data_IF_587069934599
#
_entry.id   IF_587069934599
#
_cell.length_a   1.000
_cell.length_b   1.000
_cell.length_c   1.000
_cell.angle_alpha   90.00
_cell.angle_beta   90.00
_cell.angle_gamma   90.00
#
_symmetry.space_group_name_H-M   'P 1'
#
loop_
_entity.id
_entity.type
_entity.pdbx_description
1 polymer ?
#
# COMPACT_ATOMS: atom_id res chain seq x y z
N UNK A 1 32.19 -3.81 -11.70
CA UNK A 1 32.40 -2.20 -11.51
C UNK A 1 32.25 -1.91 -9.79
N UNK A 2 32.96 -1.13 -9.04
CA UNK A 2 32.65 -1.02 -7.59
C UNK A 2 30.91 -0.06 -7.61
N UNK A 3 30.46 -0.76 -6.53
CA UNK A 3 28.40 -0.38 -6.84
C UNK A 3 29.53 1.04 -6.26
N UNK A 4 28.77 1.90 -7.21
CA UNK A 4 28.75 3.12 -6.96
C UNK A 4 27.40 3.79 -6.17
N UNK A 5 27.85 4.23 -4.96
CA UNK A 5 26.52 4.94 -4.25
C UNK A 5 26.24 6.13 -4.72
N UNK A 6 24.74 6.11 -5.62
CA UNK A 6 24.61 7.22 -6.25
C UNK A 6 23.49 8.27 -5.31
N UNK A 7 23.37 7.64 -3.77
CA UNK A 7 22.69 8.65 -3.00
C UNK A 7 23.37 8.48 -1.80
N UNK A 8 23.84 9.18 -0.70
CA UNK A 8 23.81 8.92 0.80
C UNK A 8 23.04 10.04 1.88
N UNK A 9 22.23 8.88 2.60
CA UNK A 9 22.00 10.62 3.60
C UNK A 9 22.35 9.69 5.00
N UNK A 10 22.89 10.63 5.47
CA UNK A 10 23.26 10.21 6.83
C UNK A 10 22.23 11.39 8.02
N UNK A 11 21.26 10.35 9.02
CA UNK A 11 21.22 11.14 9.87
C UNK A 11 21.59 12.04 11.08
N UNK A 12 20.52 13.06 11.54
CA UNK A 12 21.24 13.22 13.18
C UNK A 12 20.92 12.50 14.13
N UNK A 13 22.00 12.33 15.10
CA UNK A 13 21.71 11.35 16.24
C UNK A 13 20.36 11.64 16.95
N UNK A 14 19.39 11.76 16.68
CA UNK A 14 17.73 12.32 17.24
C UNK A 14 17.15 11.12 17.39
N UNK A 15 17.24 9.83 16.97
CA UNK A 15 16.53 8.76 17.39
C UNK A 15 17.06 7.94 18.94
N UNK A 16 16.07 7.11 19.60
CA UNK A 16 16.08 6.86 20.62
C UNK A 16 15.28 5.52 20.87
N UNK A 17 14.72 4.87 19.97
CA UNK A 17 14.20 3.67 20.04
C UNK A 17 14.64 2.78 18.45
N UNK A 18 14.71 1.37 18.81
CA UNK A 18 14.83 0.77 17.40
C UNK A 18 13.97 0.51 16.18
N UNK A 19 12.97 0.44 17.25
CA UNK A 19 11.45 1.35 16.41
C UNK A 19 11.11 2.42 15.75
N UNK A 20 11.49 3.58 16.36
CA UNK A 20 11.87 4.59 14.95
C UNK A 20 12.88 4.74 14.16
N UNK A 21 13.79 4.17 14.51
CA UNK A 21 14.99 3.62 13.10
C UNK A 21 14.01 3.25 12.17
N UNK A 22 13.10 1.82 12.66
CA UNK A 22 12.40 1.12 11.56
C UNK A 22 11.42 1.93 11.12
N UNK A 23 10.53 2.24 11.90
CA UNK A 23 9.80 3.33 11.18
C UNK A 23 10.11 4.40 10.40
N UNK A 24 11.64 4.83 10.41
CA UNK A 24 11.86 6.21 9.63
C UNK A 24 12.26 5.24 8.06
N UNK A 25 13.48 4.05 8.35
CA UNK A 25 13.12 3.48 6.87
C UNK A 25 12.40 2.94 6.33
N UNK A 26 11.39 2.87 6.96
CA UNK A 26 9.91 1.81 6.12
C UNK A 26 9.13 3.29 5.35
N UNK A 27 9.25 4.46 5.88
CA UNK A 27 8.91 5.52 5.32
C UNK A 27 10.02 5.68 4.05
N UNK A 28 11.33 5.82 4.17
CA UNK A 28 12.19 6.46 3.12
C UNK A 28 12.11 5.22 2.33
N UNK A 29 11.74 4.02 2.77
CA UNK A 29 11.76 3.23 1.86
C UNK A 29 10.58 3.79 0.95
N UNK A 30 9.15 3.70 1.76
CA UNK A 30 8.00 4.11 0.67
C UNK A 30 7.99 5.46 -0.49
N UNK A 31 9.08 6.36 0.40
CA UNK A 31 9.34 7.27 -0.35
C UNK A 31 10.34 7.54 -1.28
N UNK A 32 11.15 6.35 -1.61
CA UNK A 32 11.96 6.05 -2.91
C UNK A 32 11.23 5.30 -3.43
N UNK A 33 10.34 3.99 -3.86
CA UNK A 33 9.54 3.81 -4.28
C UNK A 33 8.94 4.68 -5.13
N UNK A 34 8.00 5.08 -4.37
CA UNK A 34 6.99 6.04 -4.60
C UNK A 34 7.51 7.46 -6.18
N UNK A 35 8.46 7.81 -5.62
CA UNK A 35 8.99 8.74 -6.41
C UNK A 35 10.16 8.34 -7.66
N UNK A 36 9.78 7.06 -7.59
CA UNK A 36 10.61 6.48 -8.64
C UNK A 36 12.27 6.20 -8.47
N UNK A 37 12.82 6.33 -7.54
CA UNK A 37 14.51 6.85 -7.67
C UNK A 37 14.66 5.10 -7.34
N UNK A 38 14.15 3.89 -6.40
CA UNK A 38 14.67 2.72 -6.36
C UNK A 38 13.66 1.92 -5.70
N UNK A 39 13.68 0.93 -6.20
CA UNK A 39 12.40 0.12 -5.61
C UNK A 39 12.78 -1.03 -4.71
N UNK A 40 14.06 -0.21 -3.81
CA UNK A 40 14.52 -0.73 -2.30
C UNK A 40 14.42 -2.16 -1.98
N UNK A 41 15.09 -2.77 -3.58
CA UNK A 41 15.49 -4.60 -3.64
C UNK A 41 16.76 -4.55 -3.01
N UNK A 42 16.92 -6.34 -2.57
CA UNK A 42 18.07 -6.65 -2.05
C UNK A 42 19.44 -5.78 -2.98
N UNK A 43 19.96 -5.87 -2.44
CA UNK A 43 21.37 -4.86 -2.86
C UNK A 43 21.12 -3.17 -3.35
N UNK A 44 20.05 -3.02 -3.37
CA UNK A 44 20.02 -1.12 -4.63
C UNK A 44 20.09 -0.12 -2.66
N UNK A 45 19.85 -0.88 -1.33
CA UNK A 45 19.42 -0.57 -0.11
C UNK A 45 20.82 -0.73 0.98
N UNK A 46 21.70 0.30 1.52
CA UNK A 46 22.23 -0.08 2.41
C UNK A 46 22.41 0.73 3.65
N UNK A 47 22.44 0.23 5.22
CA UNK A 47 22.27 0.52 6.39
C UNK A 47 23.38 0.63 7.03
N UNK A 48 23.81 1.72 7.45
CA UNK A 48 25.19 1.50 8.54
C UNK A 48 24.66 1.71 9.94
N UNK A 49 24.34 1.45 11.14
CA UNK A 49 23.58 2.02 11.99
C UNK A 49 25.16 2.29 12.91
N UNK A 50 25.16 3.90 13.79
CA UNK A 50 26.05 4.25 14.60
C UNK A 50 25.00 4.15 15.72
N UNK A 51 25.16 3.61 17.31
CA UNK A 51 24.75 3.80 18.30
C UNK A 51 25.90 4.01 19.60
N UNK A 52 24.79 5.03 20.58
CA UNK A 52 25.66 5.21 21.91
C UNK A 52 24.89 5.08 23.07
N UNK A 53 25.56 4.38 23.96
CA UNK A 53 24.37 4.63 25.19
C UNK A 53 24.70 5.99 26.13
N UNK A 54 24.25 6.99 26.55
CA UNK A 54 24.49 7.86 27.99
C UNK A 54 23.41 7.79 28.60
N UNK A 55 24.11 8.35 30.41
CA UNK A 55 23.16 8.84 31.33
C UNK A 55 22.23 9.00 31.13
N UNK A 56 20.89 8.91 31.58
CA UNK A 56 19.76 10.54 31.75
C UNK A 56 20.48 11.22 32.13
N UNK A 57 19.89 12.57 31.11
CA UNK A 57 20.09 13.99 31.63
C UNK A 57 21.41 14.17 31.11
N UNK A 58 22.54 13.54 31.05
CA UNK A 58 23.82 13.95 30.16
C UNK A 58 23.25 14.58 28.73
N UNK A 59 24.42 15.10 28.53
CA UNK A 59 24.30 15.88 26.68
C UNK A 59 25.17 15.83 26.71
N UNK A 60 26.63 15.07 26.60
CA UNK A 60 27.74 14.52 25.97
C UNK A 60 27.25 12.84 25.38
N UNK A 61 27.60 12.59 24.44
CA UNK A 61 27.22 10.90 24.04
C UNK A 61 28.12 10.16 24.60
N UNK A 62 27.94 8.69 24.68
CA UNK A 62 28.91 7.73 25.09
C UNK A 62 29.91 7.60 23.83
N UNK A 63 30.16 6.41 24.07
CA UNK A 63 31.32 5.98 22.69
C UNK A 63 30.50 5.66 21.90
N UNK A 64 30.92 5.57 20.91
CA UNK A 64 30.03 5.21 19.63
C UNK A 64 30.55 3.74 18.95
N UNK A 65 29.53 2.71 18.63
CA UNK A 65 29.74 1.68 18.04
C UNK A 65 28.92 1.63 16.59
N UNK A 66 29.23 1.43 15.31
CA UNK A 66 28.98 1.42 14.12
C UNK A 66 28.59 -0.03 13.97
N UNK A 67 27.10 -0.63 13.58
CA UNK A 67 27.14 -2.02 12.95
C UNK A 67 26.65 -1.69 11.48
N UNK A 68 27.23 -2.62 10.87
CA UNK A 68 27.90 -3.18 9.53
C UNK A 68 26.78 -4.48 9.45
N UNK A 69 26.40 -4.88 8.30
CA UNK A 69 26.05 -6.31 7.62
C UNK A 69 24.90 -6.58 8.13
N UNK A 70 23.97 -5.99 8.55
CA UNK A 70 22.36 -6.01 8.45
C UNK A 70 21.66 -6.15 6.96
N UNK A 71 21.13 -7.31 6.87
CA UNK A 71 20.65 -7.43 6.01
C UNK A 71 19.27 -7.50 5.77
N UNK A 72 18.45 -6.73 6.82
CA UNK A 72 16.92 -6.75 6.87
C UNK A 72 16.50 -5.78 8.04
N UNK A 73 15.71 -5.12 7.57
CA UNK A 73 14.80 -4.53 8.75
C UNK A 73 14.89 -5.07 9.89
N UNK A 74 14.47 -6.10 10.01
CA UNK A 74 14.56 -6.76 10.96
C UNK A 74 15.77 -7.40 12.05
N UNK A 75 16.48 -7.18 11.18
CA UNK A 75 18.32 -7.64 11.70
C UNK A 75 18.37 -6.51 12.17
N UNK A 76 18.53 -5.14 11.79
CA UNK A 76 18.39 -3.76 12.05
C UNK A 76 18.32 -3.65 13.46
N UNK A 77 16.87 -3.82 13.77
CA UNK A 77 15.76 -3.97 14.71
C UNK A 77 16.99 -4.64 16.00
N UNK A 78 17.32 -6.30 15.84
CA UNK A 78 17.73 -6.72 16.88
C UNK A 78 19.00 -6.29 17.01
N UNK A 79 20.01 -5.83 15.82
CA UNK A 79 21.29 -4.76 16.04
C UNK A 79 21.12 -3.99 17.06
N UNK A 80 20.28 -2.71 16.88
CA UNK A 80 20.37 -1.85 17.85
C UNK A 80 19.98 -2.86 19.08
N UNK A 81 18.73 -3.42 19.38
CA UNK A 81 18.55 -3.54 20.79
C UNK A 81 19.60 -4.60 21.42
N UNK A 82 20.62 -5.35 20.87
CA UNK A 82 21.29 -6.17 21.17
C UNK A 82 23.28 -5.30 21.81
N UNK A 83 23.13 -4.09 20.87
CA UNK A 83 24.51 -2.84 21.48
C UNK A 83 24.07 -2.11 22.17
N UNK A 84 22.61 -1.84 22.32
CA UNK A 84 21.79 -0.92 23.25
C UNK A 84 22.21 -1.42 25.08
N UNK A 85 21.85 -2.96 24.86
CA UNK A 85 21.83 -3.64 25.95
C UNK A 85 23.39 -3.95 26.41
N UNK A 86 24.81 -4.14 25.75
CA UNK A 86 25.89 -4.38 25.97
C UNK A 86 26.30 -3.33 26.17
N UNK A 87 26.17 -2.23 25.74
CA UNK A 87 26.35 -0.91 26.44
C UNK A 87 26.28 -0.57 27.94
N UNK A 88 25.01 -1.03 27.68
CA UNK A 88 24.18 -0.28 28.75
C UNK A 88 24.67 -1.37 30.41
N UNK A 89 24.99 -2.70 29.54
CA UNK A 89 25.63 -3.67 30.16
C UNK A 89 26.77 -3.36 31.20
N UNK A 90 27.87 -3.13 30.12
CA UNK A 90 29.33 -2.33 30.56
C UNK A 90 28.86 -1.52 30.92
N UNK A 91 28.54 -0.31 31.18
CA UNK A 91 28.69 0.70 31.94
C UNK A 91 27.68 0.50 33.49
N UNK A 92 27.03 -0.50 33.58
CA UNK A 92 26.46 -0.46 34.36
C UNK A 92 27.48 -1.55 35.58
N UNK A 93 27.79 -2.50 34.85
CA UNK A 93 28.60 -4.17 35.27
C UNK A 93 29.87 -3.76 35.23
N UNK A 94 30.60 -2.89 34.50
CA UNK A 94 32.04 -2.68 33.78
C UNK A 94 32.55 -3.88 33.72
N UNK A 95 31.29 -4.83 32.20
CA UNK A 95 32.19 -6.28 32.44
C UNK A 95 33.54 -5.88 30.99
N UNK A 96 33.30 -4.82 30.52
CA UNK A 96 34.11 -4.77 29.53
C UNK A 96 34.25 -2.96 29.12
N UNK A 97 35.76 -2.31 28.52
CA UNK A 97 35.77 -1.22 28.59
C UNK A 97 35.36 -0.78 27.30
N UNK A 98 34.25 0.13 27.08
CA UNK A 98 33.41 0.60 25.68
C UNK A 98 34.33 1.99 25.10
N UNK A 99 34.94 0.83 23.99
CA UNK A 99 35.78 1.72 22.88
C UNK A 99 35.25 1.98 21.34
N UNK A 100 35.88 3.07 21.04
CA UNK A 100 34.68 3.04 19.52
C UNK A 100 35.46 1.93 18.63
N UNK A 101 34.24 1.75 17.98
CA UNK A 101 34.43 0.40 17.27
C UNK A 101 33.60 0.17 16.35
N UNK A 102 33.86 -0.44 14.85
CA UNK A 102 32.97 -1.36 13.93
C UNK A 102 33.22 -2.56 14.48
N UNK A 103 31.10 -3.37 14.21
CA UNK A 103 31.01 -4.43 14.95
C UNK A 103 30.39 -5.06 13.78
N UNK A 104 30.06 -5.98 13.25
CA UNK A 104 29.77 -6.78 12.17
C UNK A 104 28.43 -7.41 12.85
N UNK A 105 26.94 -7.24 12.77
CA UNK A 105 25.85 -8.07 13.36
C UNK A 105 25.91 -10.01 12.70
N UNK A 106 25.38 -10.66 13.17
CA UNK A 106 25.64 -11.94 12.98
C UNK A 106 24.05 -12.72 12.78
N UNK A 107 22.82 -12.34 12.05
CA UNK A 107 21.86 -13.25 11.96
C UNK A 107 21.84 -14.44 12.47
N UNK A 108 22.22 -15.39 12.33
CA UNK A 108 22.30 -16.57 13.06
C UNK A 108 22.36 -16.57 14.51
N UNK A 109 23.40 -15.50 15.53
CA UNK A 109 23.86 -15.78 16.63
C UNK A 109 22.82 -14.66 17.32
N UNK A 110 22.53 -13.84 16.83
CA UNK A 110 21.66 -12.47 17.02
C UNK A 110 22.44 -11.80 17.82
N UNK A 111 23.94 -11.78 17.91
CA UNK A 111 25.14 -10.71 18.06
C UNK A 111 25.84 -9.96 17.25
N UNK A 112 26.18 -9.32 17.39
CA UNK A 112 27.57 -8.50 17.16
C UNK A 112 28.73 -8.72 17.38
N UNK A 113 29.90 -8.92 16.20
CA UNK A 113 31.03 -9.40 16.95
C UNK A 113 32.12 -8.03 16.49
N UNK A 114 33.17 -7.28 17.26
CA UNK A 114 34.10 -6.49 17.03
C UNK A 114 35.01 -6.93 15.35
N UNK A 115 34.71 -6.10 14.65
CA UNK A 115 35.59 -6.27 13.33
C UNK A 115 37.18 -5.64 13.59
N UNK A 116 37.90 -6.01 13.04
CA UNK A 116 39.18 -5.69 12.76
C UNK A 116 39.57 -4.49 12.99
N UNK A 117 40.01 -3.26 13.44
CA UNK A 117 40.18 -1.86 13.76
C UNK A 117 41.33 -1.74 12.28
N UNK A 118 40.67 -0.59 11.87
CA UNK A 118 41.63 0.23 11.01
C UNK A 118 42.27 1.04 11.99
N UNK A 119 43.25 0.96 12.33
CA UNK A 119 44.17 2.32 13.56
C UNK A 119 44.14 3.54 12.86
N UNK A 120 43.93 3.69 12.19
CA UNK A 120 44.17 4.92 11.23
C UNK A 120 42.57 5.78 10.66
N UNK A 121 42.39 6.65 11.32
CA UNK A 121 41.71 7.66 9.84
C UNK A 121 42.33 7.83 8.74
N UNK A 122 40.72 7.21 8.27
CA UNK A 122 41.57 7.41 6.56
C UNK A 122 41.16 9.14 6.20
N UNK A 123 42.41 9.37 6.19
CA UNK A 123 42.82 10.94 5.58
C UNK A 123 42.62 10.68 4.03
N UNK A 124 40.99 11.00 3.67
CA UNK A 124 40.76 11.43 2.39
C UNK A 124 40.81 11.91 1.66
N UNK A 125 41.81 12.77 2.17
CA UNK A 125 43.02 13.68 0.89
C UNK A 125 41.86 14.28 -0.15
N UNK A 126 40.82 15.42 0.68
CA UNK A 126 39.78 15.95 -0.30
C UNK A 126 40.83 16.77 -1.16
N UNK A 127 41.11 16.82 -2.55
CA UNK A 127 41.59 17.86 -3.55
C UNK A 127 41.00 17.75 -4.99
N UNK A 128 40.94 18.48 -5.87
CA UNK A 128 40.54 18.38 -6.94
C UNK A 128 41.28 17.83 -7.81
N UNK A 129 40.69 16.29 -8.14
CA UNK A 129 41.12 16.04 -9.61
C UNK A 129 41.42 16.48 -10.75
N UNK A 130 42.37 16.50 -11.23
CA UNK A 130 43.17 17.23 -12.24
C UNK A 130 42.28 16.67 -13.32
N UNK A 131 42.21 15.63 -13.62
CA UNK A 131 40.97 15.09 -15.22
C UNK A 131 39.65 15.69 -15.07
N UNK A 132 39.06 15.82 -14.05
CA UNK A 132 37.44 16.25 -13.90
C UNK A 132 37.67 18.13 -13.82
N UNK A 133 36.78 18.32 -14.79
CA UNK A 133 36.32 19.92 -15.20
C UNK A 133 35.29 20.03 -13.85
N UNK A 134 35.41 21.24 -13.23
CA UNK A 134 34.39 22.10 -12.27
C UNK A 134 33.15 21.81 -13.18
N UNK A 135 31.94 21.40 -12.13
CA UNK A 135 30.64 21.22 -12.54
C UNK A 135 29.96 22.33 -12.27
N UNK A 136 29.33 23.46 -13.37
CA UNK A 136 28.75 24.32 -12.75
C UNK A 136 27.02 24.19 -13.16
N UNK A 137 26.91 24.09 -11.79
CA UNK A 137 25.34 24.42 -11.56
C UNK A 137 24.35 25.47 -11.96
N UNK A 138 24.04 25.99 -12.94
CA UNK A 138 23.52 27.27 -13.20
C UNK A 138 22.15 26.97 -12.55
N UNK A 139 21.22 28.29 -12.40
CA UNK A 139 19.88 28.53 -12.15
C UNK A 139 19.17 27.63 -13.32
N UNK A 140 19.26 27.59 -14.79
CA UNK A 140 18.20 27.19 -15.49
C UNK A 140 18.24 25.53 -15.21
N UNK A 141 19.45 25.23 -14.91
CA UNK A 141 19.87 23.79 -14.62
C UNK A 141 18.54 23.35 -13.44
N UNK A 142 18.73 24.16 -12.28
CA UNK A 142 17.63 23.74 -11.27
C UNK A 142 16.71 24.35 -11.60
N UNK A 143 16.33 25.00 -12.56
CA UNK A 143 14.74 25.29 -12.51
C UNK A 143 14.16 24.16 -13.76
N UNK A 144 15.28 23.45 -14.40
CA UNK A 144 14.68 21.85 -15.36
C UNK A 144 14.39 21.15 -14.34
N UNK A 145 15.18 20.87 -13.17
CA UNK A 145 15.20 19.85 -12.05
C UNK A 145 13.36 19.69 -11.30
N UNK A 146 13.53 21.53 -10.92
CA UNK A 146 12.63 21.93 -10.29
C UNK A 146 11.12 21.35 -10.90
N UNK A 147 10.81 21.49 -12.13
CA UNK A 147 9.77 21.13 -12.83
C UNK A 147 9.64 19.67 -13.08
N UNK A 148 10.68 18.96 -13.30
CA UNK A 148 10.66 17.26 -13.12
C UNK A 148 10.73 16.65 -12.17
N UNK A 149 10.55 17.25 -10.83
CA UNK A 149 10.51 16.60 -9.51
C UNK A 149 9.16 15.83 -9.64
N UNK A 150 9.60 14.39 -8.69
CA UNK A 150 8.36 13.65 -8.75
C UNK A 150 7.53 14.64 -7.52
N UNK A 151 5.88 14.29 -7.52
CA UNK A 151 5.37 14.33 -6.75
C UNK A 151 5.51 13.92 -5.29
N UNK A 152 5.29 14.63 -4.02
CA UNK A 152 5.69 14.63 -3.11
C UNK A 152 4.38 13.34 -2.44
N UNK A 153 5.32 12.50 -1.81
CA UNK A 153 3.96 11.39 -0.98
C UNK A 153 2.69 12.26 0.01
N UNK A 154 3.44 13.19 0.59
CA UNK A 154 2.65 14.42 1.77
C UNK A 154 1.55 15.15 1.04
N UNK A 155 2.02 15.37 -0.70
CA UNK A 155 1.36 16.28 -0.89
C UNK A 155 -0.09 15.18 -1.80
N UNK A 156 -0.10 14.30 -1.90
CA UNK A 156 -0.39 12.93 -2.38
C UNK A 156 -1.51 12.49 -1.28
N UNK A 157 -0.66 12.37 0.07
CA UNK A 157 -1.85 12.15 1.61
C UNK A 157 -2.46 13.40 1.65
N UNK A 158 -2.05 14.24 1.65
CA UNK A 158 -3.50 15.41 1.80
C UNK A 158 -4.27 15.35 0.73
N UNK A 159 -4.18 15.57 -0.12
CA UNK A 159 -5.36 14.88 -1.51
C UNK A 159 -6.02 13.74 -1.65
N UNK A 160 -5.69 13.05 -0.93
CA UNK A 160 -6.70 11.73 -1.20
C UNK A 160 -7.50 11.54 0.62
N UNK A 161 -6.83 12.87 1.20
CA UNK A 161 -7.29 12.92 2.59
C UNK A 161 -8.56 13.64 2.28
N UNK A 162 -8.49 14.92 1.56
CA UNK A 162 -9.25 15.37 0.95
C UNK A 162 -10.60 15.11 0.54
N UNK A 163 -10.10 14.09 -0.06
CA UNK A 163 -10.92 13.24 -1.28
C UNK A 163 -12.17 12.19 -0.86
N UNK A 164 -11.67 11.85 0.88
CA UNK A 164 -12.71 11.05 1.52
C UNK A 164 -12.15 9.40 2.00
N UNK A 165 -10.80 9.98 1.08
CA UNK A 165 -10.57 8.14 0.86
C UNK A 165 -10.09 7.92 2.93
N UNK A 166 -9.66 6.96 3.32
CA UNK A 166 -9.54 6.54 4.66
C UNK A 166 -8.11 6.21 4.81
N UNK A 167 -7.21 7.04 5.96
CA UNK A 167 -5.93 6.65 5.96
C UNK A 167 -5.48 5.03 6.07
N UNK A 168 -5.73 4.09 5.85
CA UNK A 168 -5.32 3.15 5.93
C UNK A 168 -5.27 2.34 4.42
N UNK A 169 -6.44 3.08 3.61
CA UNK A 169 -6.33 3.02 2.29
C UNK A 169 -5.01 3.96 1.36
N UNK A 170 -5.32 5.23 2.15
CA UNK A 170 -3.76 6.13 1.74
C UNK A 170 -2.30 5.14 1.86
N UNK A 171 -2.43 4.59 2.80
CA UNK A 171 -1.29 4.16 2.82
C UNK A 171 -0.75 2.68 1.95
N UNK A 172 -2.01 2.30 1.37
CA UNK A 172 -1.69 1.22 0.91
C UNK A 172 -1.47 1.92 -0.79
N UNK A 173 -2.25 2.79 -0.97
CA UNK A 173 -1.71 3.58 -2.44
C UNK A 173 -0.37 4.08 -2.59
N UNK A 174 -0.12 4.68 -1.58
CA UNK A 174 1.32 5.23 -1.62
C UNK A 174 2.42 4.53 -1.46
N UNK A 175 2.21 3.18 -0.84
CA UNK A 175 3.10 2.19 -0.83
C UNK A 175 3.84 1.51 -2.59
N UNK A 176 2.45 1.85 -3.09
CA UNK A 176 2.85 1.85 -4.38
C UNK A 176 2.75 2.46 -5.84
N UNK A 177 3.48 3.09 -6.08
CA UNK A 177 3.41 4.09 -7.42
C UNK A 177 2.68 3.90 -8.85
N UNK A 178 2.29 2.66 -8.87
CA UNK A 178 1.46 2.28 -10.33
C UNK A 178 0.07 2.31 -9.74
N UNK A 179 0.16 2.05 -8.35
CA UNK A 179 -1.79 2.31 -7.72
C UNK A 179 -1.48 3.43 -8.00
N UNK A 180 -1.36 4.48 -7.18
CA UNK A 180 -1.42 5.62 -7.13
C UNK A 180 -1.59 6.68 -8.37
N UNK A 181 -0.54 6.28 -9.57
CA UNK A 181 -1.36 6.61 -11.03
C UNK A 181 -2.29 5.84 -11.24
N UNK A 182 -2.23 5.08 -11.38
CA UNK A 182 -4.24 4.59 -11.70
C UNK A 182 -4.73 5.24 -10.96
N UNK A 183 -5.26 5.45 -9.94
CA UNK A 183 -6.05 6.09 -8.93
C UNK A 183 -5.88 7.96 -9.86
N UNK A 184 -5.10 8.34 -9.96
CA UNK A 184 -5.13 9.80 -10.37
C UNK A 184 -5.44 9.69 -12.06
N UNK A 185 -5.44 8.49 -13.12
CA UNK A 185 -5.50 8.72 -14.05
C UNK A 185 -7.11 8.66 -14.25
N UNK A 186 -7.85 7.44 -13.37
CA UNK A 186 -9.24 7.11 -13.57
C UNK A 186 -10.04 8.39 -12.63
N UNK A 187 -9.19 9.14 -11.63
CA UNK A 187 -9.87 10.41 -11.03
C UNK A 187 -9.56 11.77 -12.13
N UNK A 188 -9.04 11.83 -13.13
CA UNK A 188 -8.46 12.46 -13.99
C UNK A 188 -9.33 12.40 -15.19
N UNK A 189 -10.28 11.44 -15.14
CA UNK A 189 -11.62 10.77 -15.76
C UNK A 189 -12.85 10.75 -15.64
N UNK A 190 -12.49 11.62 -14.46
CA UNK A 190 -13.98 12.43 -13.86
C UNK A 190 -14.75 11.26 -12.87
N UNK A 191 -14.01 10.06 -12.54
CA UNK A 191 -14.63 9.03 -11.53
C UNK A 191 -13.78 9.91 -10.55
N UNK A 192 -15.19 9.00 -9.12
CA UNK A 192 -15.40 9.45 -7.79
C UNK A 192 -13.72 9.11 -7.51
N UNK A 193 -13.15 9.20 -6.40
CA UNK A 193 -11.83 9.17 -5.84
C UNK A 193 -12.00 8.06 -4.74
N UNK A 194 -13.22 8.49 -4.06
CA UNK A 194 -13.59 7.22 -2.75
C UNK A 194 -13.87 5.67 -3.67
N UNK A 195 -14.65 6.03 -4.36
CA UNK A 195 -14.86 4.76 -5.56
C UNK A 195 -13.73 3.85 -6.08
N UNK A 196 -13.16 4.83 -7.02
CA UNK A 196 -12.09 4.30 -7.75
C UNK A 196 -11.24 3.79 -6.72
N UNK A 197 -10.52 4.22 -5.79
CA UNK A 197 -9.55 3.95 -4.94
C UNK A 197 -10.64 2.06 -3.97
N UNK A 198 -11.93 2.22 -4.21
CA UNK A 198 -12.34 0.62 -3.31
C UNK A 198 -12.29 0.11 -4.90
N UNK A 199 -12.58 0.00 -6.04
CA UNK A 199 -12.15 -0.70 -6.88
C UNK A 199 -11.54 -1.05 -7.24
N UNK A 200 -10.35 -0.17 -6.80
CA UNK A 200 -8.43 -0.62 -7.20
C UNK A 200 -8.33 -1.73 -6.16
N UNK A 201 -8.57 -0.99 -4.88
CA UNK A 201 -7.73 -1.83 -3.37
C UNK A 201 -8.73 -2.60 -3.49
N UNK A 202 -10.13 -3.02 -3.14
CA UNK A 202 -10.89 -4.26 -3.05
C UNK A 202 -11.47 -4.76 -4.04
N UNK A 203 -11.43 -4.80 -5.19
CA UNK A 203 -11.63 -5.63 -6.40
C UNK A 203 -10.59 -5.51 -7.39
N UNK A 204 -9.66 -5.00 -7.55
CA UNK A 204 -8.66 -5.56 -8.50
C UNK A 204 -7.79 -6.37 -8.01
N UNK A 205 -7.20 -5.90 -6.34
CA UNK A 205 -6.40 -6.28 -5.65
C UNK A 205 -6.87 -7.31 -5.01
N UNK A 206 -8.31 -7.31 -4.66
CA UNK A 206 -8.70 -8.62 -4.27
C UNK A 206 -8.89 -9.80 -5.14
N UNK A 207 -8.76 -9.64 -6.75
CA UNK A 207 -9.13 -10.38 -7.28
C UNK A 207 -7.63 -11.18 -7.90
N UNK A 208 -6.37 -10.09 -7.87
CA UNK A 208 -4.87 -10.73 -7.89
C UNK A 208 -4.26 -11.95 -6.64
N UNK A 209 -5.05 -11.06 -5.31
CA UNK A 209 -4.89 -12.45 -4.23
C UNK A 209 -5.13 -13.36 -4.68
N UNK A 210 -6.60 -13.66 -4.98
CA UNK A 210 -6.99 -15.24 -5.41
C UNK A 210 -6.21 -15.89 -6.52
N UNK A 211 -6.08 -15.25 -7.38
CA UNK A 211 -4.80 -15.86 -8.60
C UNK A 211 -3.39 -15.98 -7.44
N UNK A 212 -2.87 -15.91 -7.11
CA UNK A 212 -1.87 -15.55 -6.24
C UNK A 212 -0.38 -14.32 -6.48
N UNK A 213 -0.96 -13.71 -7.22
CA UNK A 213 -0.42 -12.51 -7.64
C UNK A 213 -0.39 -11.28 -6.85
N UNK A 214 0.61 -10.81 -6.81
CA UNK A 214 0.95 -9.30 -6.01
C UNK A 214 0.36 -8.25 -6.62
N UNK A 215 0.39 -7.00 -5.78
CA UNK A 215 -0.30 -5.88 -6.40
C UNK A 215 0.87 -4.76 -7.59
N UNK A 216 1.80 -5.53 -7.42
CA UNK A 216 2.61 -4.68 -9.04
C UNK A 216 2.37 -5.54 -9.72
N UNK A 217 1.64 -6.92 -9.90
CA UNK A 217 1.33 -7.15 -11.26
C UNK A 217 -0.32 -6.86 -11.61
N UNK A 218 -1.01 -5.46 -11.01
CA UNK A 218 -1.96 -5.13 -11.97
C UNK A 218 -2.36 -4.59 -12.96
N UNK A 219 -2.44 -5.16 -13.76
CA UNK A 219 -2.23 -4.45 -15.27
C UNK A 219 -3.89 -4.04 -16.14
N UNK A 220 -4.25 -2.81 -15.56
CA UNK A 220 -5.17 -2.42 -16.14
C UNK A 220 -4.98 -0.90 -16.31
N UNK A 221 -5.44 -0.39 -17.39
CA UNK A 221 -5.70 0.93 -17.84
C UNK A 221 -6.46 2.02 -17.23
N UNK A 222 -6.38 3.21 -16.93
CA UNK A 222 -7.11 3.98 -16.28
C UNK A 222 -8.49 4.07 -16.54
N UNK A 223 -8.69 3.99 -18.63
CA UNK A 223 -9.45 4.01 -19.28
C UNK A 223 -10.57 3.05 -19.10
N UNK A 224 -9.84 1.69 -18.93
CA UNK A 224 -10.84 0.26 -19.24
C UNK A 224 -11.74 0.72 -17.58
N UNK A 225 -10.61 1.35 -16.61
CA UNK A 225 -11.32 0.82 -15.17
C UNK A 225 -12.40 2.08 -14.84
N UNK A 226 -12.00 3.10 -15.30
CA UNK A 226 -13.34 4.19 -16.03
C UNK A 226 -14.48 4.49 -16.23
N UNK A 227 -14.34 3.28 -17.22
CA UNK A 227 -15.44 3.08 -18.29
C UNK A 227 -16.23 2.04 -17.17
N UNK A 228 -15.83 0.98 -16.94
CA UNK A 228 -16.51 -0.02 -15.78
C UNK A 228 -17.24 0.97 -14.83
N UNK A 229 -16.28 1.65 -14.13
CA UNK A 229 -17.15 2.35 -12.62
C UNK A 229 -18.27 3.30 -13.78
N UNK A 230 -17.85 4.09 -14.17
CA UNK A 230 -19.02 5.51 -14.99
C UNK A 230 -20.37 4.42 -15.62
N UNK A 231 -20.38 3.12 -16.00
CA UNK A 231 -21.35 2.46 -16.38
C UNK A 231 -21.98 1.63 -15.49
N UNK A 232 -21.04 1.66 -13.59
CA UNK A 232 -21.85 1.18 -12.82
C UNK A 232 -22.17 2.61 -11.83
N UNK A 233 -21.92 3.33 -11.81
CA UNK A 233 -22.80 4.82 -11.99
C UNK A 233 -23.51 5.18 -12.22
N UNK A 234 -23.39 5.26 -13.43
CA UNK A 234 -24.61 5.88 -14.55
C UNK A 234 -26.17 4.50 -14.08
N UNK A 235 -25.71 3.64 -13.82
CA UNK A 235 -26.81 2.70 -13.44
C UNK A 235 -26.95 1.73 -14.75
N UNK A 236 -26.33 1.50 -15.77
CA UNK A 236 -26.11 1.11 -16.87
C UNK A 236 -25.77 -0.54 -16.59
N UNK A 237 -24.91 -0.65 -15.58
CA UNK A 237 -24.87 -2.14 -15.24
C UNK A 237 -24.75 -1.95 -13.46
N UNK A 238 -25.40 -3.23 -12.70
CA UNK A 238 -24.90 -3.66 -11.76
C UNK A 238 -23.51 -4.01 -11.19
N UNK A 239 -23.11 -3.62 -10.05
CA UNK A 239 -21.92 -3.77 -9.38
C UNK A 239 -21.05 -5.00 -9.53
N UNK A 240 -22.44 -6.39 -9.69
CA UNK A 240 -21.75 -7.40 -10.09
C UNK A 240 -21.69 -7.67 -11.40
N UNK A 241 -22.32 -7.13 -12.17
CA UNK A 241 -21.79 -7.16 -13.79
C UNK A 241 -20.32 -6.62 -13.95
N UNK A 242 -20.58 -5.46 -13.12
CA UNK A 242 -18.95 -4.57 -13.44
C UNK A 242 -17.79 -5.54 -12.76
N UNK A 243 -17.86 -6.12 -11.79
CA UNK A 243 -17.03 -7.03 -11.45
C UNK A 243 -16.55 -8.16 -12.12
N UNK A 244 -17.69 -9.00 -12.91
CA UNK A 244 -17.33 -9.62 -13.89
C UNK A 244 -16.38 -8.98 -15.47
N UNK A 245 -17.19 -7.74 -15.82
CA UNK A 245 -16.16 -6.88 -16.89
C UNK A 245 -14.65 -7.01 -16.26
N UNK A 246 -14.57 -6.53 -15.03
CA UNK A 246 -13.06 -6.26 -14.43
C UNK A 246 -12.77 -7.50 -14.77
N UNK A 247 -12.91 -8.26 -14.85
CA UNK A 247 -12.33 -10.22 -14.41
C UNK A 247 -12.05 -10.61 -15.76
N UNK A 248 -12.63 -10.10 -16.54
CA UNK A 248 -12.14 -10.33 -17.85
C UNK A 248 -11.41 -9.31 -18.93
N UNK A 249 -11.22 -8.31 -18.29
CA UNK A 249 -10.50 -7.11 -18.41
C UNK A 249 -8.93 -7.29 -18.24
N UNK A 250 -8.84 -7.91 -16.97
CA UNK A 250 -7.48 -8.49 -16.30
C UNK A 250 -7.06 -9.21 -16.57
N UNK A 251 -7.74 -10.44 -16.99
CA UNK A 251 -7.52 -11.81 -17.70
C UNK A 251 -7.19 -11.37 -19.15
N UNK A 252 -7.99 -10.80 -20.06
CA UNK A 252 -7.56 -11.32 -21.64
C UNK A 252 -8.16 -9.81 -22.28
N UNK A 253 -7.63 -8.82 -21.59
CA UNK A 253 -7.81 -7.03 -21.58
C UNK A 253 -8.55 -6.47 -22.81
N UNK A 254 -9.84 -7.01 -22.79
CA UNK A 254 -11.03 -6.62 -23.26
C UNK A 254 -11.60 -5.20 -23.15
N UNK A 255 -11.73 -5.01 -24.23
CA UNK A 255 -12.67 -3.03 -24.11
C UNK A 255 -14.00 -3.85 -23.06
N UNK A 256 -14.29 -3.19 -22.39
CA UNK A 256 -15.22 -3.11 -20.78
C UNK A 256 -16.20 -2.66 -21.64
N UNK A 257 -16.68 -2.03 -22.57
CA UNK A 257 -17.79 -1.64 -22.85
C UNK A 257 -18.26 -2.63 -24.18
N UNK A 258 -17.49 -2.72 -24.89
CA UNK A 258 -17.91 -4.39 -26.11
C UNK A 258 -17.84 -5.33 -25.49
N UNK A 259 -17.54 -5.64 -24.15
CA UNK A 259 -18.08 -6.84 -23.55
C UNK A 259 -19.06 -6.68 -22.84
N UNK A 260 -19.36 -5.83 -22.09
CA UNK A 260 -20.73 -5.61 -21.65
C UNK A 260 -21.63 -5.50 -22.28
N UNK A 261 -21.89 -5.24 -23.84
CA UNK A 261 -22.71 -5.56 -24.69
C UNK A 261 -23.34 -6.56 -25.19
N UNK A 262 -21.78 -7.56 -25.73
CA UNK A 262 -21.45 -8.62 -26.29
C UNK A 262 -22.40 -9.58 -24.99
N UNK A 263 -22.47 -9.55 -23.71
CA UNK A 263 -22.76 -10.68 -22.78
C UNK A 263 -23.84 -10.28 -22.39
N UNK A 264 -24.49 -8.74 -22.66
CA UNK A 264 -25.53 -8.51 -22.69
C UNK A 264 -26.30 -8.04 -20.81
N UNK A 265 -24.73 -7.41 -20.37
CA UNK A 265 -24.86 -6.92 -18.97
C UNK A 265 -25.23 -5.65 -19.46
N UNK A 266 -25.47 -4.75 -20.40
CA UNK A 266 -26.28 -3.85 -20.16
C UNK A 266 -27.91 -3.73 -20.62
N UNK A 267 -28.52 -4.80 -20.51
CA UNK A 267 -30.13 -5.13 -20.55
C UNK A 267 -30.55 -4.79 -19.51
N UNK A 268 -31.36 -3.63 -19.70
CA UNK A 268 -32.67 -3.18 -18.62
C UNK A 268 -33.18 -4.52 -18.28
N UNK A 269 -33.42 -4.52 -16.75
CA UNK A 269 -33.78 -5.23 -16.30
C UNK A 269 -35.35 -5.39 -16.21
N UNK A 270 -35.90 -6.49 -16.78
CA UNK A 270 -37.56 -6.37 -16.93
C UNK A 270 -37.92 -6.12 -15.68
N UNK A 271 -38.65 -5.15 -15.22
CA UNK A 271 -38.72 -5.20 -13.73
C UNK A 271 -40.05 -6.19 -13.59
N UNK A 272 -40.88 -6.41 -14.92
CA UNK A 272 -42.06 -7.41 -14.75
C UNK A 272 -41.37 -8.44 -14.49
N UNK A 273 -40.42 -8.93 -14.73
CA UNK A 273 -39.88 -10.37 -14.56
C UNK A 273 -39.39 -10.36 -13.24
N UNK A 274 -38.64 -9.14 -12.82
CA UNK A 274 -38.29 -9.42 -11.22
C UNK A 274 -39.81 -9.79 -10.49
N UNK A 275 -40.63 -8.52 -10.88
CA UNK A 275 -42.03 -9.00 -10.38
C UNK A 275 -42.45 -10.53 -9.62
N UNK A 276 -42.89 -10.87 -10.99
CA UNK A 276 -42.76 -12.04 -11.00
C UNK A 276 -42.16 -13.70 -10.46
N UNK A 277 -40.65 -13.09 -10.29
CA UNK A 277 -40.14 -14.14 -9.30
C UNK A 277 -40.64 -13.91 -7.79
N UNK A 278 -40.39 -12.73 -7.89
CA UNK A 278 -40.93 -12.33 -6.35
C UNK A 278 -42.45 -12.58 -5.67
N UNK A 279 -43.06 -12.68 -6.92
CA UNK A 279 -45.05 -13.25 -6.52
C UNK A 279 -44.63 -14.85 -6.23
N UNK A 280 -43.81 -15.76 -7.49
CA UNK A 280 -43.37 -16.87 -7.42
C UNK A 280 -42.49 -17.20 -5.87
N UNK A 281 -41.95 -16.75 -5.40
CA UNK A 281 -40.85 -16.64 -4.16
C UNK A 281 -42.26 -17.14 -3.41
N UNK A 282 -42.77 -15.37 -3.27
CA UNK A 282 -43.77 -15.64 -1.75
C UNK A 282 -45.13 -16.50 -1.78
N UNK A 283 -45.32 -17.05 -3.22
CA UNK A 283 -46.50 -18.17 -2.71
C UNK A 283 -45.45 -19.32 -2.70
N UNK A 284 -44.45 -19.74 -3.02
CA UNK A 284 -43.65 -21.08 -2.61
C UNK A 284 -43.26 -21.29 -1.09
N UNK A 285 -43.23 -19.99 -0.25
CA UNK A 285 -43.10 -20.06 0.99
C UNK A 285 -43.67 -19.40 1.83
N UNK A 286 -45.21 -19.85 1.48
CA UNK A 286 -46.67 -19.24 2.26
C UNK A 286 -46.51 -18.85 3.56
N UNK A 287 -45.94 -20.35 4.52
CA UNK A 287 -45.71 -20.69 5.97
C UNK A 287 -44.89 -19.46 6.52
N UNK A 288 -43.79 -19.21 5.88
CA UNK A 288 -42.74 -18.16 6.22
C UNK A 288 -43.37 -16.72 6.11
N UNK A 289 -43.93 -16.12 4.85
CA UNK A 289 -44.68 -15.08 4.67
C UNK A 289 -45.85 -14.81 5.84
N UNK A 290 -47.13 -16.40 6.38
CA UNK A 290 -47.72 -15.58 7.34
C UNK A 290 -47.13 -16.14 8.90
N UNK A 291 -45.88 -16.30 8.86
CA UNK A 291 -44.79 -16.05 10.36
C UNK A 291 -44.48 -14.28 9.91
N UNK A 292 -44.03 -14.08 9.08
CA UNK A 292 -43.88 -12.43 9.01
C UNK A 292 -44.96 -11.56 9.49
N UNK A 293 -45.89 -11.85 8.61
CA UNK A 293 -47.28 -11.02 8.98
C UNK A 293 -47.37 -11.35 10.51
N UNK A 294 -47.29 -12.50 11.16
CA UNK A 294 -47.42 -12.69 12.82
C UNK A 294 -46.67 -11.76 13.21
N UNK A 295 -46.11 -11.33 12.94
CA UNK A 295 -44.91 -10.55 13.61
C UNK A 295 -43.12 -11.10 13.76
N UNK A 296 -43.51 -12.02 13.47
CA UNK A 296 -41.70 -13.02 13.03
C UNK A 296 -41.06 -11.91 11.60
N UNK A 297 -40.53 -10.88 12.15
CA UNK A 297 -39.86 -10.44 11.10
C UNK A 297 -38.75 -11.14 10.76
N UNK A 298 -37.57 -12.25 11.21
CA UNK A 298 -36.64 -12.98 10.59
C UNK A 298 -37.05 -13.97 9.53
N UNK A 299 -38.59 -14.22 9.61
CA UNK A 299 -39.29 -15.48 8.59
C UNK A 299 -39.28 -14.59 7.13
N UNK A 300 -39.04 -13.15 7.09
CA UNK A 300 -38.54 -12.79 5.64
C UNK A 300 -37.81 -13.14 4.74
N UNK A 301 -36.65 -13.26 6.01
CA UNK A 301 -35.35 -14.04 5.28
C UNK A 301 -35.45 -15.23 4.53
N UNK A 302 -36.09 -16.16 4.65
CA UNK A 302 -36.50 -17.48 3.45
C UNK A 302 -37.07 -16.75 2.25
N UNK A 303 -37.98 -15.81 2.03
CA UNK A 303 -38.50 -15.49 1.19
C UNK A 303 -37.53 -14.51 0.25
N UNK A 304 -36.47 -13.45 0.87
CA UNK A 304 -35.48 -12.97 0.41
C UNK A 304 -34.45 -13.97 -0.39
N UNK A 305 -34.08 -15.04 0.32
CA UNK A 305 -33.09 -16.24 -0.16
C UNK A 305 -33.88 -16.68 -1.23
N UNK A 306 -35.13 -17.04 -1.39
CA UNK A 306 -35.67 -17.71 -2.78
C UNK A 306 -35.44 -16.60 -3.71
N UNK A 307 -35.93 -15.44 -3.81
CA UNK A 307 -35.81 -14.72 -4.55
C UNK A 307 -34.09 -14.31 -4.81
N UNK A 308 -33.10 -14.56 -3.93
CA UNK A 308 -31.51 -14.10 -4.37
C UNK A 308 -31.46 -15.50 -5.28
N UNK A 309 -31.56 -16.36 -5.04
CA UNK A 309 -31.17 -17.51 -5.99
C UNK A 309 -31.41 -17.37 -7.32
N UNK A 310 -33.01 -16.51 -7.47
CA UNK A 310 -33.42 -16.74 -9.16
C UNK A 310 -32.84 -15.50 -9.39
N UNK A 311 -32.58 -14.26 -9.14
CA UNK A 311 -32.22 -12.78 -9.18
C UNK A 311 -30.96 -12.37 -8.76
N UNK A 312 -29.95 -13.93 -8.35
CA UNK A 312 -28.53 -13.50 -7.74
C UNK A 312 -27.70 -13.07 -9.32
N UNK A 313 -27.27 -11.35 -8.56
CA UNK A 313 -26.31 -11.12 -9.99
C UNK A 313 -27.09 -10.24 -10.71
N UNK A 314 -28.43 -10.08 -11.05
CA UNK A 314 -29.58 -9.45 -11.96
C UNK A 314 -29.87 -8.28 -11.11
N UNK A 315 -30.08 -8.31 -9.91
CA UNK A 315 -30.86 -7.31 -9.28
C UNK A 315 -29.82 -7.03 -8.17
N UNK A 316 -30.27 -5.92 -7.38
CA UNK A 316 -29.33 -5.16 -6.05
C UNK A 316 -30.37 -5.83 -5.06
N UNK A 317 -29.58 -6.50 -3.98
CA UNK A 317 -30.62 -6.85 -3.00
C UNK A 317 -31.17 -6.56 -2.39
N UNK A 318 -30.97 -4.76 -2.38
CA UNK A 318 -31.80 -3.69 -1.59
C UNK A 318 -33.37 -3.44 -2.83
N UNK A 319 -32.66 -3.47 -3.79
CA UNK A 319 -34.36 -3.59 -4.60
C UNK A 319 -34.68 -4.71 -4.20
N UNK A 320 -34.72 -5.65 -4.35
CA UNK A 320 -35.59 -7.27 -3.59
C UNK A 320 -36.32 -6.97 -2.49
N UNK A 321 -35.56 -6.64 -1.85
CA UNK A 321 -35.58 -6.12 -0.17
C UNK A 321 -36.98 -5.61 -0.15
N UNK A 322 -36.65 -4.00 -0.62
CA UNK A 322 -37.87 -3.22 -1.00
C UNK A 322 -38.74 -3.89 -1.56
N UNK A 323 -38.95 -4.24 -2.84
CA UNK A 323 -40.12 -4.95 -3.47
C UNK A 323 -40.63 -5.68 -2.29
N UNK A 324 -39.73 -6.71 -1.84
CA UNK A 324 -40.24 -7.91 -1.11
C UNK A 324 -41.12 -7.18 -0.02
N UNK A 325 -40.71 -6.11 1.16
CA UNK A 325 -41.12 -5.51 1.78
C UNK A 325 -42.29 -5.01 1.35
N UNK A 326 -42.54 -4.64 -0.02
CA UNK A 326 -43.89 -3.37 -0.19
C UNK A 326 -44.89 -4.25 -0.69
N UNK A 327 -44.51 -5.80 -1.02
CA UNK A 327 -45.93 -6.48 -1.03
C UNK A 327 -46.11 -7.16 -0.25
N UNK A 328 -45.61 -7.18 0.86
CA UNK A 328 -46.00 -8.07 2.06
C UNK A 328 -46.75 -7.05 2.98
N UNK A 329 -46.44 -5.98 3.18
CA UNK A 329 -47.84 -4.83 4.11
C UNK A 329 -48.88 -5.38 3.66
#
# INVERSE_FOLDING_TARGET
FPYTTLFRSVTQPDFRSAEEVITYLTNLKSMFRFSGISECEEGAMRCDVNISVREEGSQEFGVRTEIKNMSSFEAIEKAINYEAQRHMDAIEYELEELVQETRRYDDASGKTFAMRNKETEADYRYFPDANLMPIIIDDEWIEEIKKNRPVEINDKVVEYSEAGISEKEIDMIIANQNISQLLDGVVALGCNAKDAASWILTESVGLLRKEGKTIDELSISPEKLAAIIKMVDAGEINRVSGKKILVAVLKEDVDPVAYCKENGFDKKIDMAVVDKVIDEAIQNNAQAVADYKNGKAKAIQSVFGACMRELKGIVEPAVIKEMLENKLK
#
